data_IF_718101747545
#
_entry.id   IF_718101747545
#
_cell.length_a   1.000
_cell.length_b   1.000
_cell.length_c   1.000
_cell.angle_alpha   90.00
_cell.angle_beta   90.00
_cell.angle_gamma   90.00
#
_symmetry.space_group_name_H-M   'P 1'
#
loop_
_entity.id
_entity.type
_entity.pdbx_description
1 polymer ?
#
# COMPACT_ATOMS: atom_id res chain seq x y z
N UNK A 1 -12.85 -1.42 7.39
CA UNK A 1 -11.93 -0.42 6.12
C UNK A 1 -12.55 -0.26 5.14
N UNK A 2 -13.55 0.62 4.60
CA UNK A 2 -14.05 0.70 3.07
C UNK A 2 -13.28 -0.57 2.02
N UNK A 3 -14.24 -0.76 1.52
CA UNK A 3 -13.58 -1.70 0.18
C UNK A 3 -13.50 -3.26 0.95
N UNK A 4 -12.87 -3.46 2.14
CA UNK A 4 -12.83 -4.81 2.80
C UNK A 4 -13.31 -5.71 2.06
N UNK A 5 -15.10 -5.65 2.14
CA UNK A 5 -16.54 -6.52 2.30
C UNK A 5 -16.05 -6.96 1.12
N UNK A 6 -16.07 -5.79 -0.16
CA UNK A 6 -16.26 -6.44 -1.41
C UNK A 6 -15.00 -7.17 -1.78
N UNK A 7 -14.22 -6.67 -1.50
CA UNK A 7 -12.18 -7.40 -1.88
C UNK A 7 -12.70 -8.95 -1.29
N UNK A 8 -13.17 -8.84 0.21
CA UNK A 8 -13.21 -10.44 0.43
C UNK A 8 -14.43 -11.15 0.03
N UNK A 9 -15.17 -10.87 -0.97
CA UNK A 9 -16.57 -11.27 -1.64
C UNK A 9 -15.88 -11.70 -2.93
N UNK A 10 -14.74 -11.09 -3.60
CA UNK A 10 -14.07 -11.43 -4.78
C UNK A 10 -14.08 -13.10 -4.69
N UNK A 11 -14.47 -13.66 -6.30
CA UNK A 11 -14.16 -15.02 -6.32
C UNK A 11 -12.61 -15.21 -7.17
N UNK A 12 -12.01 -16.00 -6.36
CA UNK A 12 -10.30 -16.33 -6.97
C UNK A 12 -10.86 -16.48 -8.60
N UNK A 13 -9.80 -15.28 -9.11
CA UNK A 13 -9.04 -15.05 -10.22
C UNK A 13 -9.94 -13.99 -10.46
N UNK A 14 -10.87 -13.32 -10.15
CA UNK A 14 -11.42 -11.97 -10.28
C UNK A 14 -10.28 -10.64 -10.13
N UNK A 15 -9.88 -10.48 -8.71
CA UNK A 15 -8.73 -9.85 -8.87
C UNK A 15 -6.80 -10.49 -9.08
N UNK A 16 -6.54 -10.56 -10.58
CA UNK A 16 -5.20 -11.28 -10.55
C UNK A 16 -4.13 -10.07 -9.98
N UNK A 17 -2.98 -10.96 -9.22
CA UNK A 17 -2.34 -9.79 -7.98
C UNK A 17 -0.91 -10.37 -8.69
N UNK A 18 -0.31 -9.46 -9.74
CA UNK A 18 1.28 -9.71 -9.87
C UNK A 18 2.34 -8.99 -8.84
N UNK A 19 3.81 -9.38 -9.17
CA UNK A 19 4.87 -9.20 -7.87
C UNK A 19 6.08 -9.01 -9.23
N UNK A 20 6.46 -7.96 -8.83
CA UNK A 20 8.05 -7.58 -9.69
C UNK A 20 8.85 -7.00 -8.92
N UNK A 21 10.22 -7.24 -8.72
CA UNK A 21 11.10 -6.82 -7.71
C UNK A 21 11.31 -5.34 -8.62
N UNK A 22 11.79 -4.64 -8.17
CA UNK A 22 12.53 -3.50 -8.31
C UNK A 22 13.64 -2.90 -8.07
N UNK A 23 14.20 -1.98 -8.40
CA UNK A 23 15.81 -1.34 -7.34
C UNK A 23 15.20 -1.35 -6.36
N UNK A 24 14.29 -0.39 -5.67
CA UNK A 24 14.31 -0.34 -4.30
C UNK A 24 12.99 -0.64 -3.80
N UNK A 25 12.74 -1.96 -4.44
CA UNK A 25 12.15 -2.98 -3.37
C UNK A 25 11.39 -3.86 -4.17
N UNK A 26 9.24 -3.74 -4.13
CA UNK A 26 9.08 -4.10 -4.91
C UNK A 26 7.77 -3.82 -5.40
N UNK A 27 7.13 -4.16 -6.48
CA UNK A 27 5.80 -3.69 -6.84
C UNK A 27 4.98 -4.60 -6.77
N UNK A 28 3.70 -4.77 -6.34
CA UNK A 28 2.10 -5.38 -6.22
C UNK A 28 1.66 -4.78 -7.08
N UNK A 29 1.18 -5.61 -8.80
CA UNK A 29 0.00 -5.20 -9.23
C UNK A 29 -1.58 -5.70 -9.00
N UNK A 30 -2.28 -4.82 -8.84
CA UNK A 30 -3.17 -5.51 -8.41
C UNK A 30 -4.11 -5.20 -10.04
N UNK A 31 -4.87 -6.74 -10.65
CA UNK A 31 -5.82 -6.02 -11.60
C UNK A 31 -7.06 -6.60 -11.77
N UNK A 32 -8.43 -6.26 -12.29
CA UNK A 32 -9.36 -6.64 -12.49
C UNK A 32 -9.85 -5.88 -13.86
N UNK A 33 -11.02 -6.66 -14.19
CA UNK A 33 -12.07 -6.14 -15.14
C UNK A 33 -13.55 -5.65 -14.73
N UNK A 34 -13.49 -6.14 -13.27
CA UNK A 34 -14.69 -5.13 -12.80
C UNK A 34 -14.91 -3.98 -11.85
N UNK A 35 -15.02 -2.73 -12.15
CA UNK A 35 -15.36 -1.36 -12.16
C UNK A 35 -15.46 -1.58 -10.40
N UNK A 36 -16.06 -2.42 -9.99
CA UNK A 36 -16.74 -1.85 -8.42
C UNK A 36 -15.57 -2.71 -7.38
N UNK A 37 -14.84 -3.75 -8.00
CA UNK A 37 -13.41 -4.47 -7.55
C UNK A 37 -12.09 -3.42 -7.67
N UNK A 38 -11.73 -2.57 -8.69
CA UNK A 38 -11.51 -1.53 -8.63
C UNK A 38 -11.75 -0.61 -7.53
N UNK A 39 -13.04 0.04 -8.14
CA UNK A 39 -13.26 0.90 -6.91
C UNK A 39 -13.16 0.32 -5.26
N UNK A 40 -13.39 -0.71 -4.86
CA UNK A 40 -12.90 -1.43 -3.58
C UNK A 40 -11.53 -1.68 -3.54
N UNK A 41 -10.82 -1.83 -4.46
CA UNK A 41 -9.41 -1.70 -4.37
C UNK A 41 -8.78 -0.40 -3.82
N UNK A 42 -9.21 0.82 -4.45
CA UNK A 42 -8.86 2.09 -4.19
C UNK A 42 -8.98 2.40 -2.79
N UNK A 43 -10.57 2.11 -2.35
CA UNK A 43 -11.59 2.94 -1.22
C UNK A 43 -10.75 2.34 0.02
N UNK A 44 -9.82 0.63 -0.24
CA UNK A 44 -9.29 -0.04 0.72
C UNK A 44 -7.55 0.39 1.04
N UNK A 45 -7.12 1.35 0.03
CA UNK A 45 -6.01 1.50 -0.03
C UNK A 45 -5.72 2.82 0.56
N UNK A 46 -6.75 3.51 0.12
CA UNK A 46 -6.94 4.92 0.90
C UNK A 46 -6.64 5.15 2.29
N UNK A 47 -7.78 4.06 2.85
CA UNK A 47 -7.88 3.86 4.41
C UNK A 47 -7.23 3.58 5.20
N UNK A 48 -5.75 2.41 4.75
CA UNK A 48 -4.94 2.40 5.23
C UNK A 48 -4.21 3.34 5.24
N UNK A 49 -3.62 4.97 4.22
CA UNK A 49 -3.27 5.49 4.22
C UNK A 49 -3.57 6.50 5.43
N UNK A 50 -5.10 6.70 5.56
CA UNK A 50 -5.57 7.65 7.24
C UNK A 50 -5.73 6.69 7.90
N UNK A 51 -5.56 5.68 8.24
CA UNK A 51 -5.64 5.06 9.81
C UNK A 51 -4.08 4.34 9.91
N UNK A 52 -3.26 5.02 9.18
CA UNK A 52 -1.70 4.89 9.42
C UNK A 52 -0.88 6.08 9.94
N UNK A 53 -1.81 7.24 9.77
CA UNK A 53 -1.08 9.03 10.17
C UNK A 53 -0.23 9.49 9.38
N UNK A 54 0.83 10.31 9.36
CA UNK A 54 1.99 10.73 9.48
C UNK A 54 2.74 10.23 9.16
N UNK A 55 2.86 9.05 10.20
CA UNK A 55 4.03 7.83 10.43
C UNK A 55 4.32 7.14 8.54
N UNK A 56 3.10 7.48 7.68
CA UNK A 56 3.40 6.65 6.06
C UNK A 56 4.17 7.88 5.38
N UNK A 57 4.33 8.81 6.04
CA UNK A 57 4.81 9.67 4.85
C UNK A 57 6.30 10.10 4.88
N UNK A 58 7.27 9.74 4.52
CA UNK A 58 8.75 9.98 4.44
C UNK A 58 9.82 9.70 5.47
N UNK A 59 10.66 8.66 5.64
CA UNK A 59 11.27 8.71 6.95
C UNK A 59 12.44 10.14 6.81
N UNK A 60 12.31 11.03 7.14
CA UNK A 60 13.27 12.23 7.07
C UNK A 60 14.58 11.46 7.95
N UNK A 61 15.07 11.23 7.04
CA UNK A 61 16.66 11.09 7.64
C UNK A 61 17.14 12.46 8.57
N UNK A 62 17.19 12.16 9.64
CA UNK A 62 17.76 13.22 10.20
C UNK A 62 19.02 12.83 11.03
N UNK A 63 20.25 12.80 10.29
CA UNK A 63 21.57 12.31 10.39
C UNK A 63 22.11 13.76 11.03
N UNK A 64 22.13 13.59 12.43
CA UNK A 64 22.81 14.79 13.36
C UNK A 64 23.75 13.52 14.18
N UNK A 65 24.83 12.90 13.51
CA UNK A 65 26.32 12.47 14.09
C UNK A 65 26.91 13.67 15.32
N UNK A 66 26.29 13.93 16.19
CA UNK A 66 27.30 14.92 17.09
C UNK A 66 28.08 13.81 17.89
N UNK A 67 29.34 13.65 16.63
CA UNK A 67 30.89 13.28 17.77
C UNK A 67 31.58 14.53 18.53
N UNK A 68 31.17 14.22 19.87
CA UNK A 68 32.54 15.55 20.59
C UNK A 68 32.83 14.47 22.02
N UNK A 69 33.73 13.95 21.93
CA UNK A 69 34.51 13.19 23.06
C UNK A 69 35.46 14.72 23.30
N UNK A 70 36.09 15.20 24.75
CA UNK A 70 37.25 13.87 25.20
C UNK A 70 36.98 13.50 26.13
#
# INVERSE_FOLDING_TARGET
>A
MPGLAQLKAARPGEIAISYRDVDSGAELRYQTADAALVSALHAWFDAQLSDHGTDAGQQQHHGSMSRQTP
#
